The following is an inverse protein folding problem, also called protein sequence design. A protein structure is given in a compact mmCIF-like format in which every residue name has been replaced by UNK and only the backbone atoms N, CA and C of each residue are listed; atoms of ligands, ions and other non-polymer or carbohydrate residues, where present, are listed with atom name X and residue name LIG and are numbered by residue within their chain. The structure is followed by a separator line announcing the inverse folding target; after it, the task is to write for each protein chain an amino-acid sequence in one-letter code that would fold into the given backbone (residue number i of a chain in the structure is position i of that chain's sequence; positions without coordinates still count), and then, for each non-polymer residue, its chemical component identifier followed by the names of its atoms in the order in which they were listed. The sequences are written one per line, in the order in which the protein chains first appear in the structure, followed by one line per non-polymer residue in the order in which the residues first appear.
data_IF_026755102807
#
_entry.id   IF_026755102807
#
_cell.length_a   1.000
_cell.length_b   1.000
_cell.length_c   1.000
_cell.angle_alpha   90.00
_cell.angle_beta   90.00
_cell.angle_gamma   90.00
#
_symmetry.space_group_name_H-M   'P 1'
#
loop_
_entity.id
_entity.type
_entity.pdbx_description
1 polymer ?
#
# COMPACT_ATOMS: atom_id res chain seq x y z
N UNK A 1 -18.99 -9.37 -10.49
CA UNK A 1 -19.06 -9.82 -8.52
C UNK A 1 -18.08 -11.35 -8.39
N UNK A 2 -16.81 -10.49 -8.10
CA UNK A 2 -15.70 -11.21 -7.68
C UNK A 2 -16.05 -12.28 -6.57
N UNK A 3 -16.04 -13.74 -6.69
CA UNK A 3 -15.58 -14.41 -5.73
C UNK A 3 -14.28 -14.65 -4.40
N UNK A 4 -15.06 -14.54 -3.56
CA UNK A 4 -14.53 -14.30 -1.90
C UNK A 4 -12.85 -14.91 -2.01
N UNK A 5 -13.11 -16.86 -2.76
CA UNK A 5 -11.92 -17.02 -3.28
C UNK A 5 -10.91 -16.68 -3.90
N UNK A 6 -11.18 -15.59 -4.97
CA UNK A 6 -10.51 -15.07 -6.23
C UNK A 6 -10.25 -13.53 -5.04
N UNK A 7 -10.61 -13.23 -4.37
CA UNK A 7 -10.28 -11.85 -3.86
C UNK A 7 -9.14 -12.47 -2.42
N UNK A 8 -9.13 -13.60 -1.89
CA UNK A 8 -8.44 -14.30 -1.08
C UNK A 8 -7.19 -14.27 -1.31
N UNK A 9 -6.99 -15.18 -3.13
CA UNK A 9 -6.26 -15.24 -4.18
C UNK A 9 -5.13 -13.79 -4.26
N UNK A 10 -5.78 -12.83 -4.34
CA UNK A 10 -5.32 -11.59 -4.81
C UNK A 10 -4.49 -11.26 -3.12
N UNK A 11 -5.20 -11.42 -2.34
CA UNK A 11 -4.39 -11.07 -0.95
C UNK A 11 -3.33 -11.56 -0.54
N UNK A 12 -3.47 -13.06 -0.85
CA UNK A 12 -2.38 -13.95 -0.37
C UNK A 12 -0.63 -13.53 -2.48
N UNK A 13 -1.19 -13.93 -2.93
CA UNK A 13 -0.50 -12.99 -4.13
C UNK A 13 0.10 -11.64 -4.04
N UNK A 14 -0.57 -10.80 -3.16
CA UNK A 14 0.14 -9.72 -2.87
C UNK A 14 0.80 -10.02 -1.77
N UNK A 15 0.65 -10.68 -0.56
CA UNK A 15 1.04 -10.70 0.67
C UNK A 15 2.80 -11.38 0.41
N UNK A 16 2.81 -12.42 -0.69
CA UNK A 16 4.11 -12.92 -1.32
C UNK A 16 5.06 -11.71 -1.86
N UNK A 17 4.53 -11.18 -3.35
CA UNK A 17 5.05 -10.04 -3.37
C UNK A 17 5.50 -9.15 -2.96
N UNK A 18 5.40 -8.60 -1.58
CA UNK A 18 5.93 -7.69 -0.63
C UNK A 18 6.81 -8.22 0.03
N UNK A 19 8.20 -7.59 0.18
CA UNK A 19 9.75 -7.97 0.53
C UNK A 19 9.75 -6.98 1.12
N UNK A 20 10.12 -5.86 0.75
CA UNK A 20 10.61 -4.65 1.33
C UNK A 20 9.57 -3.67 2.06
N UNK A 21 9.51 -2.52 2.58
CA UNK A 21 8.94 -1.43 3.40
C UNK A 21 9.75 -0.16 3.42
N UNK A 22 9.19 0.62 2.90
CA UNK A 22 10.02 1.97 3.32
C UNK A 22 9.09 2.94 3.94
N UNK A 23 9.39 4.03 4.84
CA UNK A 23 8.81 5.21 5.65
C UNK A 23 9.54 6.69 4.68
N UNK A 24 8.59 7.50 4.23
CA UNK A 24 8.77 8.94 4.31
C UNK A 24 8.68 9.32 5.34
N UNK A 25 9.70 10.38 6.11
CA UNK A 25 9.92 10.75 7.35
C UNK A 25 10.50 11.88 6.72
N UNK A 26 9.88 13.60 7.29
CA UNK A 26 10.76 14.74 7.19
C UNK A 26 11.57 14.59 5.62
N UNK A 27 11.15 13.62 4.56
CA UNK A 27 10.72 14.32 3.14
C UNK A 27 12.02 13.10 3.11
N UNK A 28 12.47 12.22 3.78
CA UNK A 28 13.37 11.41 3.49
C UNK A 28 12.61 9.82 3.78
N UNK A 29 12.97 9.07 2.62
CA UNK A 29 13.09 7.06 3.25
C UNK A 29 13.28 6.50 3.36
N UNK A 30 13.79 6.14 4.63
CA UNK A 30 14.04 5.45 5.21
C UNK A 30 13.42 3.81 5.32
N UNK A 31 14.36 2.81 5.06
CA UNK A 31 14.17 1.02 4.57
C UNK A 31 13.36 0.92 6.15
N UNK A 32 12.15 0.50 6.45
CA UNK A 32 12.02 -0.63 7.46
C UNK A 32 11.70 -1.72 7.32
N UNK A 33 11.52 -2.69 8.73
CA UNK A 33 12.01 -4.22 8.37
C UNK A 33 10.37 -4.12 8.98
N UNK A 34 10.25 -5.58 8.07
CA UNK A 34 8.74 -5.82 7.78
C UNK A 34 8.78 -7.29 9.12
N UNK A 35 8.12 -7.20 9.88
CA UNK A 35 7.65 -7.88 11.18
C UNK A 35 6.97 -9.30 10.90
N UNK A 36 5.88 -9.07 10.53
CA UNK A 36 4.57 -9.79 10.35
C UNK A 36 3.81 -9.33 8.80
N UNK A 37 3.26 -10.33 8.07
CA UNK A 37 2.45 -10.52 7.42
C UNK A 37 1.28 -11.01 7.64
N UNK A 38 -0.23 -11.11 7.27
CA UNK A 38 -1.11 -11.69 7.39
C UNK A 38 -2.05 -11.88 6.86
N UNK A 39 -2.86 -12.84 6.10
CA UNK A 39 -3.74 -12.83 4.99
C UNK A 39 -5.41 -13.60 6.27
N UNK A 40 -6.05 -12.69 6.57
CA UNK A 40 -7.46 -12.88 6.30
C UNK A 40 -8.51 -12.55 5.35
N UNK A 41 -9.25 -13.79 4.62
CA UNK A 41 -9.65 -13.02 3.51
C UNK A 41 -10.03 -11.97 2.52
N UNK A 42 -9.92 -11.23 2.72
CA UNK A 42 -9.43 -9.92 1.46
C UNK A 42 -8.90 -8.67 2.11
N UNK A 43 -8.19 -9.16 2.95
CA UNK A 43 -7.58 -8.51 4.22
C UNK A 43 -6.05 -8.63 4.49
N UNK A 44 -5.57 -7.58 3.76
CA UNK A 44 -4.20 -8.48 4.15
C UNK A 44 -3.22 -7.06 5.14
N UNK A 45 -2.60 -7.73 6.40
CA UNK A 45 -2.07 -7.19 7.43
C UNK A 45 -0.68 -7.13 7.15
N UNK A 46 0.05 -6.16 7.23
CA UNK A 46 1.47 -5.78 7.11
C UNK A 46 2.33 -4.94 8.45
N UNK A 47 2.84 -5.49 9.30
CA UNK A 47 3.26 -5.08 10.37
C UNK A 47 4.79 -4.94 10.21
N UNK A 48 5.10 -3.19 10.74
CA UNK A 48 6.48 -3.05 10.06
C UNK A 48 6.87 -2.07 11.33
N UNK A 49 8.11 -2.43 11.61
CA UNK A 49 8.70 -1.85 12.85
C UNK A 49 8.92 -0.05 12.42
N UNK A 50 8.78 0.96 12.64
CA UNK A 50 9.04 2.12 12.20
C UNK A 50 10.50 2.78 12.98
N UNK A 51 10.84 3.46 12.41
CA UNK A 51 11.91 3.34 12.28
C UNK A 51 12.48 4.53 13.92
N UNK A 52 13.80 4.47 14.36
CA UNK A 52 13.97 5.71 15.43
C UNK A 52 13.88 6.65 15.50
N UNK A 53 14.03 6.79 14.45
CA UNK A 53 13.70 8.99 13.80
C UNK A 53 12.31 9.28 14.40
N UNK A 54 12.52 10.30 14.78
CA UNK A 54 11.57 11.65 15.42
C UNK A 54 10.94 12.48 14.01
N UNK A 55 9.85 12.58 13.34
CA UNK A 55 9.64 13.53 12.38
C UNK A 55 8.13 13.28 11.77
N UNK A 56 7.58 13.76 10.98
CA UNK A 56 6.39 13.75 10.30
C UNK A 56 6.64 12.56 9.39
N UNK A 57 5.41 11.41 9.51
CA UNK A 57 5.33 10.64 8.18
C UNK A 57 4.61 10.90 7.44
N UNK A 58 5.05 11.30 6.02
CA UNK A 58 4.51 11.41 5.04
C UNK A 58 3.68 10.04 3.61
N UNK A 59 4.43 9.57 3.96
CA UNK A 59 3.78 8.50 3.09
C UNK A 59 4.31 6.94 3.53
N UNK A 60 3.91 5.71 3.36
CA UNK A 60 4.61 4.53 3.76
C UNK A 60 4.46 3.85 1.96
N UNK A 61 5.56 2.81 2.09
CA UNK A 61 5.58 2.02 0.82
C UNK A 61 5.87 0.77 1.24
N UNK A 62 5.13 -0.44 0.32
CA UNK A 62 5.46 -1.76 0.27
C UNK A 62 6.17 -1.87 -1.22
N UNK A 63 7.10 -2.89 -1.04
CA UNK A 63 7.59 -2.92 -1.82
C UNK A 63 8.00 -4.41 -2.82
N UNK A 64 8.23 -4.85 -3.89
CA UNK A 64 8.69 -5.87 -4.35
C UNK A 64 10.40 -5.90 -3.81
N UNK A 65 10.60 -7.26 -4.40
CA UNK A 65 12.04 -7.61 -4.51
C UNK A 65 12.80 -6.57 -5.37
N UNK A 66 12.15 -6.35 -6.31
CA UNK A 66 13.30 -5.23 -7.51
C UNK A 66 13.24 -3.71 -6.43
N UNK A 67 12.48 -4.06 -5.97
CA UNK A 67 12.23 -2.44 -5.05
C UNK A 67 11.26 -1.63 -5.89
N UNK A 68 10.72 -1.89 -6.36
CA UNK A 68 8.95 -1.65 -6.88
C UNK A 68 7.78 -0.99 -5.62
N UNK A 69 7.32 -0.08 -5.90
CA UNK A 69 6.51 0.22 -4.92
C UNK A 69 4.97 -0.56 -5.67
N UNK A 70 5.15 -1.37 -4.50
CA UNK A 70 3.49 -1.70 -5.37
C UNK A 70 2.20 -1.74 -4.46
N UNK A 71 2.40 -0.85 -3.04
CA UNK A 71 1.70 -0.08 -2.20
C UNK A 71 2.11 0.71 -1.48
N UNK A 72 1.02 2.15 -1.98
CA UNK A 72 1.62 3.66 -0.95
C UNK A 72 1.16 3.74 -0.04
N UNK A 73 0.62 4.48 0.60
CA UNK A 73 -0.06 5.06 1.91
C UNK A 73 0.45 6.46 2.31
N UNK A 74 0.15 7.05 0.98
CA UNK A 74 0.08 9.23 1.73
C UNK A 74 -0.54 9.07 3.20
N UNK A 75 -0.09 9.92 4.26
CA UNK A 75 -0.58 10.11 5.64
C UNK A 75 0.28 10.69 6.15
N UNK A 76 -0.84 11.85 6.82
CA UNK A 76 0.54 12.52 7.93
C UNK A 76 0.41 12.41 9.18
N UNK A 77 1.55 11.65 10.11
CA UNK A 77 1.43 10.92 11.49
C UNK A 77 2.85 11.78 12.05
N UNK A 78 2.85 12.44 12.84
CA UNK A 78 3.64 13.32 13.75
C UNK A 78 4.83 11.46 14.89
N UNK A 79 5.85 11.46 14.78
CA UNK A 79 6.12 10.21 15.47
C UNK A 79 6.84 11.56 16.31
N UNK A 80 6.50 11.42 17.42
CA UNK A 80 7.32 12.33 18.63
C UNK A 80 8.36 11.46 19.35
N UNK A 81 8.19 10.10 19.74
CA UNK A 81 8.86 9.17 20.33
C UNK A 81 10.07 8.71 19.91
N UNK A 82 11.73 8.83 20.25
CA UNK A 82 12.68 8.12 19.74
C UNK A 82 12.84 6.64 19.59
N UNK A 83 11.89 6.01 20.28
CA UNK A 83 11.70 4.48 19.78
C UNK A 83 11.35 3.99 18.79
N UNK A 84 11.67 2.59 18.72
CA UNK A 84 10.66 1.98 17.16
C UNK A 84 9.47 1.88 17.16
N UNK A 85 8.64 2.22 16.71
CA UNK A 85 7.19 1.20 16.95
C UNK A 85 6.76 0.71 15.97
N UNK A 86 5.79 -0.26 16.20
CA UNK A 86 5.10 -1.27 15.32
C UNK A 86 4.21 -0.46 14.59
N UNK A 87 4.08 -1.01 13.92
CA UNK A 87 3.00 -0.12 12.94
C UNK A 87 2.15 -1.02 11.75
N UNK A 88 0.96 -1.09 12.20
CA UNK A 88 0.26 -2.09 11.01
C UNK A 88 -0.79 -0.94 10.29
N UNK A 89 -0.30 -1.57 8.84
CA UNK A 89 -0.60 -1.19 7.75
C UNK A 89 -2.13 -2.40 6.70
N UNK A 90 -3.30 -2.30 6.93
CA UNK A 90 -4.64 -2.78 6.38
C UNK A 90 -4.72 -2.75 5.07
N UNK A 91 -4.82 -3.52 4.37
CA UNK A 91 -4.91 -3.09 2.77
C UNK A 91 -6.24 -4.41 2.70
N UNK A 92 -7.54 -3.77 2.31
CA UNK A 92 -8.64 -4.67 1.62
C UNK A 92 -8.83 -4.79 0.41
N UNK A 93 -9.38 -5.84 -0.44
CA UNK A 93 -9.10 -6.19 -1.69
C UNK A 93 -11.02 -5.79 -1.60
N UNK A 94 -11.31 -4.90 -2.89
CA UNK A 94 -12.59 -5.33 -3.12
C UNK A 94 -13.17 -5.07 -4.81
N UNK A 95 -14.19 -5.41 -4.92
CA UNK A 95 -14.56 -5.23 -6.69
C UNK A 95 -15.51 -3.76 -6.25
N UNK A 96 -14.95 -2.61 -7.00
CA UNK A 96 -15.95 -1.75 -7.71
C UNK A 96 -16.15 -1.59 -9.02
N UNK A 97 -17.41 -2.02 -8.92
CA UNK A 97 -18.49 -1.79 -10.28
C UNK A 97 -18.27 0.12 -10.94
N UNK A 98 -17.63 0.64 -11.97
CA UNK A 98 -17.39 1.78 -12.64
C UNK A 98 -19.11 1.58 -13.67
N UNK A 99 -19.84 2.70 -12.45
CA UNK A 99 -21.03 2.80 -12.88
C UNK A 99 -21.48 3.85 -14.40
N UNK A 100 -19.86 4.79 -14.82
CA UNK A 100 -19.87 5.22 -15.89
C UNK A 100 -18.62 5.07 -16.35
N UNK A 101 -18.41 3.63 -17.24
CA UNK A 101 -17.12 3.44 -18.31
C UNK A 101 -16.78 4.39 -18.66
N UNK A 102 -16.31 5.39 -19.11
CA UNK A 102 -15.30 6.48 -19.99
C UNK A 102 -15.37 5.56 -21.12
N UNK A 103 -16.27 5.82 -21.84
CA UNK A 103 -16.34 4.85 -23.29
C UNK A 103 -14.58 5.64 -24.24
N UNK A 104 -13.95 4.55 -24.65
CA UNK A 104 -13.14 4.43 -25.18
C UNK A 104 -13.55 5.25 -26.85
N UNK A 105 -14.48 5.28 -26.61
CA UNK A 105 -15.41 6.03 -28.08
C UNK A 105 -15.27 7.66 -27.71
N UNK A 106 -15.17 7.68 -26.67
CA UNK A 106 -15.33 9.41 -26.03
C UNK A 106 -13.94 10.08 -26.15
N UNK A 107 -12.86 9.14 -25.67
CA UNK A 107 -11.40 9.82 -25.83
C UNK A 107 -11.08 10.39 -27.59
N UNK A 108 -11.99 9.82 -28.46
CA UNK A 108 -11.37 10.14 -29.44
C UNK A 108 -11.99 11.93 -29.99
N UNK A 109 -12.16 12.68 -28.75
CA UNK A 109 -12.73 14.21 -29.41
C UNK A 109 -12.14 14.69 -29.16
N UNK A 110 -10.82 14.79 -28.57
CA UNK A 110 -10.09 16.22 -28.50
C UNK A 110 -9.28 16.18 -29.57
N UNK A 111 -9.54 16.18 -31.09
CA UNK A 111 -9.16 16.20 -32.42
C UNK A 111 -10.46 16.77 -33.39
N UNK A 112 -10.77 18.32 -33.38
CA UNK A 112 -11.45 18.64 -33.62
C UNK A 112 -10.82 20.53 -33.47
N UNK A 113 -9.88 21.21 -34.29
CA UNK A 113 -9.80 21.95 -34.47
C UNK A 113 -11.07 23.66 -33.87
#
# INVERSE_FOLDING_TARGET
MISDYLLNKIALETEAKITKAEVEIDGKLEKVQILRKDVDKNLLKVYVNTTKSKGLITDIRLLDDDGRVLLSKPCERIKNIGYALVSSFYIRFVEEELTDPISVFELRGIENV
#
